data_IF_981619536780
#
_entry.id   IF_981619536780
#
_cell.length_a   1.000
_cell.length_b   1.000
_cell.length_c   1.000
_cell.angle_alpha   90.00
_cell.angle_beta   90.00
_cell.angle_gamma   90.00
#
_symmetry.space_group_name_H-M   'P 1'
#
loop_
_entity.id
_entity.type
_entity.pdbx_description
1 polymer ?
#
# COMPACT_ATOMS: atom_id res chain seq x y z
N UNK A 1 -12.78 30.55 10.55
CA UNK A 1 -11.67 29.27 10.45
C UNK A 1 -10.12 30.57 10.14
N UNK A 2 -9.26 30.37 10.35
CA UNK A 2 -8.25 30.90 10.02
C UNK A 2 -7.53 30.35 9.09
N UNK A 3 -7.34 30.08 7.85
CA UNK A 3 -6.80 28.90 6.72
C UNK A 3 -4.79 28.99 7.31
N UNK A 4 -4.73 27.70 7.65
CA UNK A 4 -3.23 27.67 7.80
C UNK A 4 -2.34 27.97 6.65
N UNK A 5 -1.27 28.73 6.16
CA UNK A 5 -0.53 28.57 5.32
C UNK A 5 -1.31 29.32 3.95
N UNK A 6 -0.35 30.72 3.83
CA UNK A 6 -0.87 31.38 2.46
C UNK A 6 0.38 30.00 1.23
N UNK A 7 1.27 30.13 1.88
CA UNK A 7 2.33 29.29 0.49
C UNK A 7 1.39 28.01 -0.25
N UNK A 8 0.81 27.33 0.49
CA UNK A 8 -0.01 26.19 0.59
C UNK A 8 -1.47 26.36 -0.99
N UNK A 9 -1.44 27.99 -1.47
CA UNK A 9 -2.98 28.83 -2.12
C UNK A 9 -2.28 28.38 -3.47
N UNK A 10 -0.90 28.58 -3.67
CA UNK A 10 -0.07 28.74 -5.58
C UNK A 10 -0.03 27.37 -5.77
N UNK A 11 -0.17 26.24 -5.49
CA UNK A 11 0.05 24.99 -6.55
C UNK A 11 -0.81 24.17 -5.76
N UNK A 12 -1.35 23.86 -4.49
CA UNK A 12 -1.96 23.09 -4.09
C UNK A 12 -3.02 23.46 -3.22
N UNK A 13 -4.29 23.98 -3.68
CA UNK A 13 -5.12 24.77 -2.84
C UNK A 13 -5.60 23.76 -1.62
N UNK A 14 -5.56 24.12 -0.20
CA UNK A 14 -5.94 23.16 0.77
C UNK A 14 -7.72 23.33 0.60
N UNK A 15 -8.27 21.97 0.90
CA UNK A 15 -9.96 21.33 0.32
C UNK A 15 -9.80 21.26 1.81
N UNK A 16 -9.58 19.86 2.61
CA UNK A 16 -10.14 19.65 4.00
C UNK A 16 -9.34 19.08 4.46
N UNK A 17 -9.30 18.81 6.03
CA UNK A 17 -8.31 17.92 6.95
C UNK A 17 -9.33 16.82 6.65
N UNK A 18 -9.23 15.92 7.02
CA UNK A 18 -9.61 14.12 7.58
C UNK A 18 -9.03 14.06 8.65
N UNK A 19 -9.79 13.20 9.51
CA UNK A 19 -9.34 11.95 10.48
C UNK A 19 -9.28 13.05 11.56
N UNK A 20 -9.88 14.18 11.96
CA UNK A 20 -10.25 15.15 13.40
C UNK A 20 -10.48 14.06 14.51
N UNK A 21 -11.00 13.31 14.26
CA UNK A 21 -11.73 12.38 15.48
C UNK A 21 -10.72 11.42 15.69
N UNK A 22 -9.60 11.32 15.28
CA UNK A 22 -8.54 10.74 15.59
C UNK A 22 -9.18 9.19 15.12
N UNK A 23 -9.83 8.76 13.81
CA UNK A 23 -9.62 7.51 13.40
C UNK A 23 -8.64 6.66 13.13
N UNK A 24 -7.93 7.38 12.98
CA UNK A 24 -6.09 6.28 12.84
C UNK A 24 -5.40 7.15 13.39
N UNK A 25 -4.66 5.83 13.38
CA UNK A 25 -3.45 6.19 14.75
C UNK A 25 -2.29 6.28 13.55
N UNK A 26 -1.64 5.63 13.21
CA UNK A 26 -0.37 6.06 12.43
C UNK A 26 -0.50 5.34 10.92
N UNK A 27 -1.12 6.34 10.33
CA UNK A 27 -1.48 6.24 9.05
C UNK A 27 -0.16 5.76 8.15
N UNK A 28 -0.50 4.91 7.24
CA UNK A 28 1.41 4.27 6.37
C UNK A 28 0.93 4.41 4.73
N UNK A 29 -0.27 4.57 4.44
CA UNK A 29 -0.38 5.15 3.43
C UNK A 29 -2.49 5.29 3.08
N UNK A 30 -2.13 5.70 1.51
CA UNK A 30 -4.10 6.32 1.51
C UNK A 30 -4.43 5.96 0.06
N UNK A 31 -5.77 5.40 -0.20
CA UNK A 31 -6.09 4.82 -1.39
C UNK A 31 -7.18 5.86 -1.06
N UNK A 32 -7.54 7.20 -2.22
CA UNK A 32 -9.08 7.85 -2.37
C UNK A 32 -9.68 7.20 -3.94
N UNK A 33 -10.96 6.87 -3.78
CA UNK A 33 -11.65 5.67 -4.50
C UNK A 33 -12.35 7.07 -5.61
N UNK A 34 -12.88 6.90 -6.63
CA UNK A 34 -13.69 7.88 -7.75
C UNK A 34 -14.66 7.55 -7.19
N UNK A 35 -15.42 6.57 -6.37
CA UNK A 35 -16.54 7.03 -5.94
C UNK A 35 -16.83 7.61 -4.33
N UNK A 36 -15.57 8.14 -3.52
CA UNK A 36 -15.34 9.11 -3.02
C UNK A 36 -15.19 8.74 -1.55
N UNK A 37 -15.10 6.97 -1.59
CA UNK A 37 -14.46 6.42 -0.32
C UNK A 37 -12.97 6.55 -0.56
N UNK A 38 -12.54 6.00 0.55
CA UNK A 38 -11.21 6.96 1.03
C UNK A 38 -10.54 5.83 2.22
N UNK A 39 -9.72 4.70 1.48
CA UNK A 39 -9.14 3.51 2.44
C UNK A 39 -7.92 4.02 3.24
N UNK A 40 -7.72 4.16 4.58
CA UNK A 40 -6.21 4.65 5.18
C UNK A 40 -5.86 3.14 5.65
N UNK A 41 -4.57 3.18 5.68
CA UNK A 41 -3.87 2.02 5.65
C UNK A 41 -2.76 2.09 6.81
N UNK A 42 -2.93 1.62 8.46
CA UNK A 42 -2.72 1.94 9.41
C UNK A 42 -2.22 0.86 9.97
N UNK A 43 -0.82 1.54 10.66
CA UNK A 43 -0.32 0.17 11.52
C UNK A 43 -0.43 0.86 13.10
N UNK A 44 -0.33 -0.43 14.09
CA UNK A 44 -1.21 -0.08 15.15
C UNK A 44 -0.03 -0.96 16.17
N UNK A 45 1.04 0.45 16.91
CA UNK A 45 1.69 -0.82 17.59
C UNK A 45 1.39 -1.60 18.69
N UNK A 46 2.17 -2.70 18.46
CA UNK A 46 1.98 -4.33 19.00
C UNK A 46 0.94 -5.18 18.76
N UNK A 47 0.38 -4.61 17.74
CA UNK A 47 -0.84 -5.37 17.53
C UNK A 47 -0.97 -5.36 15.53
N UNK A 48 -0.01 -4.68 15.07
CA UNK A 48 0.38 -4.95 13.65
C UNK A 48 -0.58 -3.58 12.65
N UNK A 49 -1.59 -4.80 11.67
CA UNK A 49 -2.25 -2.60 10.79
C UNK A 49 -3.30 -3.50 10.61
N UNK A 50 -4.08 -2.55 10.19
CA UNK A 50 -5.41 -2.55 9.74
C UNK A 50 -5.91 -1.32 8.28
N UNK A 51 -7.29 -2.15 7.74
CA UNK A 51 -7.63 -0.82 6.76
C UNK A 51 -8.87 -0.28 7.20
N UNK A 52 -9.01 1.04 7.61
CA UNK A 52 -10.09 1.83 7.71
C UNK A 52 -10.61 2.64 6.59
N UNK A 53 -12.02 2.54 6.43
CA UNK A 53 -12.63 3.17 5.07
C UNK A 53 -13.41 4.19 5.69
N UNK A 54 -13.19 5.71 5.38
CA UNK A 54 -13.65 6.86 5.39
C UNK A 54 -14.39 7.80 4.29
N UNK A 55 -14.84 8.51 4.04
CA UNK A 55 -15.25 9.83 2.87
C UNK A 55 -14.83 10.89 2.84
N UNK A 56 -14.97 12.09 2.34
CA UNK A 56 -14.44 13.22 2.17
C UNK A 56 -15.32 14.22 3.12
N UNK A 57 -16.66 13.68 4.05
CA UNK A 57 -17.73 14.28 4.82
C UNK A 57 -17.04 13.92 5.79
N UNK A 58 -15.95 13.44 6.52
CA UNK A 58 -14.63 12.94 7.39
C UNK A 58 -16.02 11.84 8.26
N UNK A 59 -16.88 11.07 7.60
CA UNK A 59 -17.69 9.85 8.14
C UNK A 59 -16.43 8.81 8.31
N UNK A 60 -16.51 7.91 9.43
CA UNK A 60 -16.35 6.70 9.79
C UNK A 60 -16.74 5.86 9.87
N UNK A 61 -16.51 5.18 8.62
CA UNK A 61 -17.25 3.82 8.73
C UNK A 61 -16.42 2.59 8.84
N UNK A 62 -16.13 2.62 9.82
CA UNK A 62 -14.56 1.30 10.92
C UNK A 62 -13.69 1.14 9.86
N UNK A 63 -13.76 -0.22 10.41
CA UNK A 63 -12.10 -1.10 10.01
C UNK A 63 -12.92 -2.28 9.15
N UNK A 64 -12.53 -2.58 8.36
CA UNK A 64 -13.18 -3.37 6.96
C UNK A 64 -11.69 -4.33 6.73
N UNK A 65 -10.67 -4.13 7.24
CA UNK A 65 -9.76 -4.98 7.24
C UNK A 65 -8.42 -4.99 8.17
N UNK A 66 -7.90 -6.44 8.78
CA UNK A 66 -6.95 -6.26 9.39
C UNK A 66 -6.18 -7.57 9.69
N UNK A 67 -5.04 -7.55 10.80
CA UNK A 67 -4.09 -9.00 9.87
C UNK A 67 -3.22 -8.61 9.73
N UNK A 68 -2.28 -7.70 9.36
CA UNK A 68 -1.39 -7.14 8.64
C UNK A 68 0.01 -7.44 10.02
N UNK A 69 1.27 -7.64 9.62
CA UNK A 69 2.34 -7.37 10.18
C UNK A 69 2.81 -6.55 10.62
N UNK A 70 3.14 -5.85 9.25
CA UNK A 70 3.53 -4.30 8.72
C UNK A 70 3.41 -4.29 7.54
N UNK A 71 2.17 -3.67 7.66
CA UNK A 71 1.80 -2.99 5.85
C UNK A 71 2.39 -1.57 5.56
N UNK A 72 2.56 -1.75 4.47
CA UNK A 72 3.72 -0.16 3.94
C UNK A 72 2.81 0.32 3.18
N UNK A 73 2.24 -0.58 1.99
CA UNK A 73 1.52 0.56 0.86
C UNK A 73 0.61 -0.10 0.30
N UNK A 74 -0.56 0.45 -0.06
CA UNK A 74 -1.88 -0.29 -0.16
C UNK A 74 -2.45 0.74 -1.74
N UNK A 75 -3.03 -0.02 -2.59
CA UNK A 75 -3.06 0.61 -3.94
C UNK A 75 -4.61 -0.27 -4.54
N UNK A 76 -4.58 0.92 -4.71
CA UNK A 76 -6.47 0.79 -6.45
C UNK A 76 -5.98 -0.93 -6.60
N UNK A 77 -6.41 -1.83 -7.06
CA UNK A 77 -6.19 -3.24 -8.04
C UNK A 77 -7.57 -3.35 -9.02
N UNK A 78 -7.30 -4.24 -9.60
CA UNK A 78 -8.37 -4.85 -10.49
C UNK A 78 -9.86 -5.12 -9.85
N UNK A 79 -10.58 -5.34 -10.38
CA UNK A 79 -12.33 -5.69 -10.19
C UNK A 79 -12.46 -4.59 -8.72
N UNK A 80 -12.22 -3.53 -8.94
CA UNK A 80 -12.43 -2.68 -7.57
C UNK A 80 -11.74 -3.13 -6.44
N UNK A 81 -10.79 -4.02 -6.28
CA UNK A 81 -10.20 -4.44 -4.89
C UNK A 81 -8.97 -3.05 -4.40
N UNK A 82 -8.81 -3.28 -3.16
CA UNK A 82 -7.31 -3.13 -2.31
C UNK A 82 -6.31 -4.36 -1.96
N UNK A 83 -5.32 -3.55 -2.51
CA UNK A 83 -3.78 -4.64 -2.65
C UNK A 83 -3.03 -3.90 -1.68
N UNK A 84 -2.29 -4.59 -1.02
CA UNK A 84 -1.25 -4.39 0.02
C UNK A 84 -0.33 -4.93 0.35
N UNK A 85 0.79 -4.18 0.47
CA UNK A 85 1.87 -4.99 0.50
C UNK A 85 2.26 -5.22 2.25
N UNK A 86 2.81 -6.30 2.93
CA UNK A 86 3.24 -6.42 3.88
C UNK A 86 4.71 -6.81 4.34
N UNK A 87 5.69 -5.79 4.61
CA UNK A 87 6.65 -6.36 4.81
C UNK A 87 7.30 -7.12 5.75
N UNK A 88 5.76 -7.47 6.93
CA UNK A 88 6.42 -8.30 8.15
C UNK A 88 6.30 -9.78 8.13
N UNK A 89 4.94 -10.52 6.68
CA UNK A 89 4.81 -11.63 6.38
C UNK A 89 5.05 -11.72 5.30
N UNK A 90 5.80 -10.88 4.00
CA UNK A 90 6.50 -10.46 3.20
C UNK A 90 5.54 -10.74 2.47
N UNK A 91 4.45 -10.83 2.24
CA UNK A 91 3.25 -11.23 1.35
C UNK A 91 2.81 -9.96 0.51
N UNK A 92 1.69 -9.95 -0.48
CA UNK A 92 1.02 -8.95 -1.30
C UNK A 92 -0.44 -9.97 -0.99
N UNK A 93 -1.28 -8.99 -0.49
CA UNK A 93 -2.86 -9.40 0.02
C UNK A 93 -3.73 -8.29 -0.62
N UNK A 94 -4.41 -9.26 -1.24
CA UNK A 94 -5.80 -8.12 -2.18
C UNK A 94 -7.07 -8.84 -1.37
N UNK A 95 -7.86 -7.80 -1.29
CA UNK A 95 -9.27 -7.23 -0.41
C UNK A 95 -9.93 -6.80 -0.75
N UNK A 96 -11.46 -7.25 -1.18
CA UNK A 96 -12.39 -6.27 -1.12
C UNK A 96 -12.89 -4.99 -0.88
N UNK A 97 -13.33 -3.81 -1.15
CA UNK A 97 -13.77 -2.69 -0.40
C UNK A 97 -14.95 -3.28 0.86
N UNK A 98 -15.05 -3.82 1.45
CA UNK A 98 -15.88 -4.39 2.04
C UNK A 98 -15.18 -4.84 3.58
N UNK A 99 -13.95 -5.31 2.83
CA UNK A 99 -13.02 -6.20 4.04
C UNK A 99 -12.91 -7.70 3.98
N UNK A 100 -13.12 -8.17 2.92
CA UNK A 100 -12.56 -10.00 2.33
C UNK A 100 -11.76 -10.10 2.29
N UNK A 101 -10.88 -10.66 2.80
CA UNK A 101 -8.93 -11.08 2.43
C UNK A 101 -9.99 -12.19 1.02
N UNK A 102 -9.86 -11.69 -0.24
CA UNK A 102 -9.74 -12.72 -1.24
C UNK A 102 -8.48 -13.02 -2.08
N UNK A 103 -7.23 -12.94 -1.61
CA UNK A 103 -6.23 -13.75 -1.98
C UNK A 103 -5.10 -13.44 -1.52
N UNK A 104 -4.20 -14.03 -1.10
CA UNK A 104 -2.44 -13.22 -0.68
C UNK A 104 -1.67 -14.48 -1.27
N UNK A 105 -0.27 -13.80 -1.79
CA UNK A 105 0.66 -14.67 -1.95
C UNK A 105 2.27 -13.87 -1.70
N UNK A 106 3.03 -14.79 -1.33
CA UNK A 106 4.74 -14.30 -1.46
C UNK A 106 5.16 -14.98 -0.31
N UNK A 107 6.63 -15.54 -0.41
CA UNK A 107 7.16 -16.09 0.87
C UNK A 107 8.37 -15.71 0.93
N UNK A 108 9.00 -15.65 1.94
CA UNK A 108 10.42 -15.19 2.77
C UNK A 108 11.36 -16.02 1.68
N UNK A 109 12.27 -14.85 0.73
CA UNK A 109 13.44 -15.43 0.42
C UNK A 109 14.15 -14.52 -0.56
N UNK A 110 15.31 -15.32 -1.45
CA UNK A 110 15.44 -14.21 -2.34
C UNK A 110 16.04 -15.23 -3.75
N UNK A 111 15.03 -16.23 -3.92
CA UNK A 111 15.15 -16.49 -5.01
C UNK A 111 14.33 -15.72 -5.75
N UNK A 112 14.43 -16.02 -7.24
CA UNK A 112 12.77 -15.44 -8.04
C UNK A 112 11.66 -15.75 -8.05
N UNK A 113 10.84 -14.58 -7.51
CA UNK A 113 9.46 -15.71 -6.86
C UNK A 113 8.73 -14.89 -5.37
N UNK A 114 10.22 -15.06 -4.55
CA UNK A 114 10.06 -15.24 -3.49
C UNK A 114 10.38 -13.16 -2.95
N UNK A 115 9.79 -12.89 -1.84
CA UNK A 115 10.03 -11.96 -1.39
C UNK A 115 10.93 -11.54 -0.35
N UNK A 116 11.71 -10.37 -0.03
CA UNK A 116 12.42 -9.96 1.21
C UNK A 116 11.35 -8.21 1.78
N UNK A 117 10.70 -8.14 2.81
CA UNK A 117 10.14 -7.29 2.98
C UNK A 117 9.60 -6.14 1.47
N UNK A 118 8.75 -6.71 1.20
CA UNK A 118 8.54 -5.86 -0.24
C UNK A 118 7.81 -4.56 0.55
N UNK A 119 7.47 -3.50 -0.54
CA UNK A 119 7.35 -2.35 0.29
C UNK A 119 6.44 -1.49 -1.02
N UNK A 120 7.67 -0.62 -2.15
CA UNK A 120 6.27 -0.34 -3.26
C UNK A 120 5.87 -1.31 -3.92
N UNK A 121 4.64 -1.00 -4.02
CA UNK A 121 3.89 -1.76 -5.41
C UNK A 121 2.87 -1.16 -6.32
N UNK A 122 3.27 -1.44 -7.52
CA UNK A 122 2.09 -0.63 -8.43
C UNK A 122 1.80 -1.51 -9.90
N UNK A 123 0.28 -1.25 -10.89
CA UNK A 123 0.20 -2.22 -11.96
C UNK A 123 1.11 -1.51 -12.56
N UNK A 124 1.13 -2.24 -14.10
CA UNK A 124 1.71 -2.06 -15.30
C UNK A 124 0.56 -1.23 -16.22
N UNK A 125 0.94 -1.25 -17.28
CA UNK A 125 -0.20 -0.78 -18.32
C UNK A 125 -0.78 -2.39 -18.35
N UNK A 126 -0.13 -3.48 -18.69
CA UNK A 126 -0.80 -5.30 -18.53
C UNK A 126 -1.60 -5.65 -17.74
N UNK A 127 -1.48 -5.08 -16.31
CA UNK A 127 -2.32 -5.44 -15.20
C UNK A 127 -0.93 -6.52 -14.14
N UNK A 128 -0.15 -6.36 -14.75
CA UNK A 128 0.90 -6.87 -13.97
C UNK A 128 1.32 -6.29 -12.69
N UNK A 129 2.08 -6.88 -11.84
CA UNK A 129 2.45 -6.07 -10.84
C UNK A 129 3.77 -6.17 -10.24
N UNK A 130 4.60 -4.72 -10.22
CA UNK A 130 5.71 -4.55 -10.08
C UNK A 130 6.14 -4.18 -8.23
N UNK A 131 6.88 -5.09 -7.93
CA UNK A 131 7.40 -4.93 -6.35
C UNK A 131 8.50 -4.56 -6.25
N UNK A 132 8.55 -3.89 -5.64
CA UNK A 132 10.28 -3.84 -4.84
C UNK A 132 10.16 -4.62 -3.59
N UNK A 133 11.23 -5.36 -3.94
CA UNK A 133 11.81 -6.39 -3.16
C UNK A 133 12.89 -5.63 -2.33
N UNK A 134 12.91 -5.06 -1.24
CA UNK A 134 13.29 -4.02 -0.65
C UNK A 134 14.50 -4.95 0.25
N UNK A 135 14.65 -5.40 0.62
CA UNK A 135 15.66 -6.48 1.00
C UNK A 135 16.52 -7.04 0.42
N UNK A 136 15.95 -7.26 -0.68
CA UNK A 136 16.63 -8.26 -1.75
C UNK A 136 17.20 -7.03 -3.07
N UNK A 137 17.17 -5.89 -2.30
CA UNK A 137 17.74 -4.97 -3.40
C UNK A 137 17.45 -5.28 -5.24
N UNK A 138 16.04 -5.44 -5.27
CA UNK A 138 15.45 -5.62 -6.83
C UNK A 138 14.24 -5.21 -6.98
N UNK A 139 13.67 -5.24 -8.27
CA UNK A 139 12.54 -4.79 -8.51
C UNK A 139 12.04 -6.39 -9.15
N UNK A 140 11.14 -7.00 -8.48
CA UNK A 140 10.42 -7.74 -9.92
C UNK A 140 9.08 -7.85 -10.41
N UNK A 141 8.76 -8.25 -11.06
CA UNK A 141 6.99 -8.50 -11.82
C UNK A 141 6.43 -9.55 -11.73
N UNK A 142 5.30 -9.90 -11.44
CA UNK A 142 4.48 -10.94 -11.02
C UNK A 142 3.30 -10.59 -12.00
N UNK A 143 2.63 -11.93 -12.04
CA UNK A 143 1.30 -11.35 -12.51
C UNK A 143 0.00 -11.44 -11.15
N UNK A 144 -0.92 -11.14 -11.50
CA UNK A 144 -2.12 -10.55 -10.70
C UNK A 144 -1.82 -12.23 -9.04
N UNK A 145 -1.72 -13.43 -10.00
CA UNK A 145 -1.83 -14.13 -9.06
C UNK A 145 -0.59 -14.75 -8.46
N UNK A 146 0.43 -13.60 -8.83
CA UNK A 146 1.66 -14.23 -8.19
C UNK A 146 2.71 -14.99 -8.64
N UNK A 147 2.38 -15.23 -10.05
CA UNK A 147 3.25 -15.81 -10.92
C UNK A 147 4.71 -14.75 -11.27
N UNK A 148 5.36 -14.88 -10.93
CA UNK A 148 7.07 -14.46 -11.18
C UNK A 148 7.15 -14.19 -12.91
N UNK A 149 7.09 -13.07 -13.59
CA UNK A 149 7.85 -13.18 -14.65
C UNK A 149 9.01 -12.54 -15.15
N UNK A 150 9.20 -11.38 -14.39
CA UNK A 150 10.90 -10.65 -14.70
C UNK A 150 11.64 -10.20 -12.86
N UNK A 151 11.90 -9.63 -13.16
CA UNK A 151 13.08 -8.62 -12.08
C UNK A 151 14.31 -8.40 -12.46
N UNK A 152 14.98 -7.30 -11.84
CA UNK A 152 15.68 -6.89 -11.97
C UNK A 152 16.38 -6.04 -10.37
N UNK A 153 17.76 -5.61 -10.87
CA UNK A 153 18.55 -5.34 -9.78
C UNK A 153 19.42 -5.87 -9.00
N UNK A 154 20.07 -5.91 -8.59
CA UNK A 154 20.73 -6.06 -7.32
C UNK A 154 21.72 -5.16 -6.01
N UNK A 155 22.19 -5.61 -5.16
CA UNK A 155 22.83 -4.48 -3.97
C UNK A 155 24.12 -3.89 -4.99
N UNK A 156 24.38 -2.92 -4.47
CA UNK A 156 25.71 -1.70 -4.94
C UNK A 156 24.62 -0.51 -5.45
N UNK A 157 25.95 0.54 -6.27
CA UNK A 157 25.87 1.93 -6.65
C UNK A 157 26.23 2.07 -7.62
N UNK A 158 26.13 0.86 -8.68
CA UNK A 158 26.16 1.11 -10.04
C UNK A 158 24.63 1.05 -10.81
N UNK A 159 24.85 1.46 -12.45
CA UNK A 159 23.35 1.16 -13.10
C UNK A 159 22.92 0.34 -12.60
N UNK A 160 21.50 0.49 -12.20
CA UNK A 160 20.76 -1.01 -11.95
C UNK A 160 20.89 -1.71 -10.91
N UNK A 161 22.22 -0.89 -9.84
CA UNK A 161 21.99 -1.43 -8.67
C UNK A 161 21.01 -0.42 -7.53
N UNK A 162 20.64 -1.37 -6.53
CA UNK A 162 19.87 -0.54 -5.58
C UNK A 162 20.90 -0.66 -3.99
N UNK A 163 21.25 0.12 -3.66
CA UNK A 163 21.95 0.66 -2.10
C UNK A 163 20.63 1.25 -0.82
N UNK A 164 20.06 0.44 -0.24
CA UNK A 164 19.22 0.42 1.00
C UNK A 164 19.46 0.19 1.97
#
# INVERSE_FOLDING_TARGET
MTKPHALLRAAFPYHATLGMRRVTTSPADIVACADGDIFVLNRIDGEGGEIRRTNWEDEDNGVIGHGFIWPVQMIEGPNDTLVVSDEGDHTISFWTKDGEKIDSWGDYGNRDGSLNRPSGIVFDAQGNLIVADTMNHRIQKFSVDGTYISGFGQYGNGDGQFNM
#
